data_IF_646799153662
#
_entry.id   IF_646799153662
#
_cell.length_a   1.000
_cell.length_b   1.000
_cell.length_c   1.000
_cell.angle_alpha   90.00
_cell.angle_beta   90.00
_cell.angle_gamma   90.00
#
_symmetry.space_group_name_H-M   'P 1'
#
loop_
_entity.id
_entity.type
_entity.pdbx_description
1 polymer ?
#
# COMPACT_ATOMS: atom_id res chain seq x y z
N UNK A 1 -57.49 -24.02 -45.15
CA UNK A 1 -57.64 -22.31 -45.13
C UNK A 1 -56.36 -21.99 -43.83
N UNK A 2 -56.01 -20.98 -44.21
CA UNK A 2 -54.88 -20.07 -43.69
C UNK A 2 -54.54 -20.66 -42.41
N UNK A 3 -53.55 -20.60 -41.60
CA UNK A 3 -52.32 -18.99 -41.37
C UNK A 3 -51.18 -20.04 -40.26
N UNK A 4 -50.16 -19.79 -40.41
CA UNK A 4 -48.92 -18.69 -40.73
C UNK A 4 -48.94 -18.28 -39.11
N UNK A 5 -47.92 -18.39 -38.53
CA UNK A 5 -46.76 -17.84 -37.39
C UNK A 5 -45.35 -18.68 -37.51
N UNK A 6 -44.13 -17.60 -37.67
CA UNK A 6 -42.59 -18.40 -37.44
C UNK A 6 -42.29 -18.12 -36.11
N UNK A 7 -40.47 -18.32 -36.08
CA UNK A 7 -40.89 -19.25 -34.85
C UNK A 7 -40.16 -18.03 -33.67
N UNK A 8 -40.16 -18.21 -32.31
CA UNK A 8 -39.77 -17.79 -31.45
C UNK A 8 -38.33 -17.99 -31.06
N UNK A 9 -37.29 -17.35 -31.49
CA UNK A 9 -35.89 -17.35 -31.15
C UNK A 9 -35.95 -17.11 -29.51
N UNK A 10 -35.44 -18.18 -29.07
CA UNK A 10 -34.85 -17.72 -27.57
C UNK A 10 -33.25 -17.36 -27.64
N UNK A 11 -33.48 -15.56 -27.48
CA UNK A 11 -32.16 -15.00 -27.33
C UNK A 11 -31.67 -15.47 -26.24
N UNK A 12 -30.23 -15.81 -26.56
CA UNK A 12 -29.42 -16.30 -25.07
C UNK A 12 -28.87 -14.65 -24.89
N UNK A 13 -29.47 -14.20 -23.90
CA UNK A 13 -28.89 -12.79 -22.83
C UNK A 13 -27.70 -13.39 -22.74
N UNK A 14 -26.58 -12.91 -22.87
CA UNK A 14 -25.49 -12.75 -23.01
C UNK A 14 -24.82 -12.16 -21.20
N UNK A 15 -24.64 -12.95 -20.47
CA UNK A 15 -24.58 -11.85 -19.30
C UNK A 15 -23.34 -11.55 -18.84
N UNK A 16 -23.29 -10.59 -19.24
CA UNK A 16 -21.98 -9.48 -18.61
C UNK A 16 -21.59 -9.35 -17.31
N UNK A 17 -21.80 -10.72 -16.40
CA UNK A 17 -21.47 -10.10 -15.27
C UNK A 17 -20.26 -10.79 -14.51
N UNK A 18 -18.82 -10.24 -15.34
CA UNK A 18 -17.87 -11.15 -15.37
C UNK A 18 -16.81 -9.43 -14.87
N UNK A 19 -17.47 -8.22 -14.94
CA UNK A 19 -16.44 -6.80 -15.21
C UNK A 19 -16.94 -6.43 -13.67
N UNK A 20 -17.89 -6.64 -12.88
CA UNK A 20 -18.56 -6.12 -11.39
C UNK A 20 -17.64 -6.53 -10.34
N UNK A 21 -16.95 -7.22 -10.31
CA UNK A 21 -16.72 -7.80 -9.53
C UNK A 21 -15.22 -7.49 -9.05
N UNK A 22 -14.37 -7.27 -9.88
CA UNK A 22 -12.85 -6.83 -9.93
C UNK A 22 -12.83 -5.01 -9.39
N UNK A 23 -13.63 -4.75 -10.12
CA UNK A 23 -13.95 -3.35 -9.40
C UNK A 23 -14.63 -2.90 -7.56
N UNK A 24 -15.01 -3.77 -7.15
CA UNK A 24 -15.43 -3.68 -5.50
C UNK A 24 -14.36 -3.65 -4.72
N UNK A 25 -13.31 -4.92 -4.77
CA UNK A 25 -12.13 -5.51 -4.57
C UNK A 25 -11.07 -4.17 -4.81
N UNK A 26 -10.88 -3.63 -5.42
CA UNK A 26 -9.63 -2.53 -5.49
C UNK A 26 -9.82 -1.00 -4.82
N UNK A 27 -11.09 -0.62 -4.68
CA UNK A 27 -11.58 -0.16 -4.05
C UNK A 27 -11.72 -0.07 -2.25
N UNK A 28 -12.11 -1.26 -2.13
CA UNK A 28 -11.85 -1.47 -0.54
C UNK A 28 -10.38 -1.47 0.02
N UNK A 29 -9.87 -2.36 -0.96
CA UNK A 29 -8.10 -2.11 -0.68
C UNK A 29 -7.34 -0.83 -0.72
N UNK A 30 -8.15 0.03 -1.32
CA UNK A 30 -7.63 2.06 -1.43
C UNK A 30 -7.93 2.17 0.13
N UNK A 31 -9.48 1.75 0.58
CA UNK A 31 -10.17 2.75 1.55
C UNK A 31 -9.58 2.03 2.85
N UNK A 32 -8.93 0.75 3.02
CA UNK A 32 -8.46 0.20 4.11
C UNK A 32 -7.36 0.94 4.07
N UNK A 33 -6.47 1.03 3.28
CA UNK A 33 -4.97 1.88 3.00
C UNK A 33 -5.17 3.31 3.42
N UNK A 34 -5.97 3.76 3.02
CA UNK A 34 -6.85 5.47 3.12
C UNK A 34 -6.98 5.22 4.96
N UNK A 35 -7.86 4.41 5.48
CA UNK A 35 -7.82 4.48 6.53
C UNK A 35 -7.00 4.30 7.79
N UNK A 36 -6.17 2.99 7.47
CA UNK A 36 -5.06 3.02 8.01
C UNK A 36 -4.30 4.53 8.22
N UNK A 37 -4.12 4.94 6.89
CA UNK A 37 -3.48 5.98 6.56
C UNK A 37 -3.90 7.70 7.98
N UNK A 38 -4.94 7.54 7.64
CA UNK A 38 -5.82 8.60 8.44
C UNK A 38 -5.69 8.37 10.12
N UNK A 39 -5.58 7.10 10.65
CA UNK A 39 -4.93 6.56 11.76
C UNK A 39 -3.68 6.82 12.39
N UNK A 40 -2.61 7.33 11.12
CA UNK A 40 -1.06 7.42 11.90
C UNK A 40 -1.15 9.14 12.73
N UNK A 41 -1.35 8.71 13.71
CA UNK A 41 -0.97 9.87 14.68
C UNK A 41 0.34 10.37 14.40
N UNK A 42 0.81 11.21 14.54
CA UNK A 42 2.19 12.46 14.78
C UNK A 42 2.97 11.11 15.14
N UNK A 43 3.89 10.20 14.44
CA UNK A 43 4.89 9.68 14.97
C UNK A 43 6.68 10.75 15.08
N UNK A 44 6.63 11.02 16.13
CA UNK A 44 8.07 11.57 16.52
C UNK A 44 8.88 10.57 16.53
N UNK A 45 10.18 10.60 15.32
CA UNK A 45 11.45 10.04 15.18
C UNK A 45 12.67 10.36 15.85
N UNK A 46 13.24 8.86 16.66
CA UNK A 46 14.48 9.26 17.17
C UNK A 46 15.47 9.88 15.69
N UNK A 47 16.48 10.35 16.10
CA UNK A 47 17.57 10.35 14.77
C UNK A 47 18.05 9.74 14.09
N UNK A 48 17.98 8.00 14.88
CA UNK A 48 18.77 6.88 13.80
C UNK A 48 17.02 6.53 13.16
N UNK A 49 15.60 6.47 13.74
CA UNK A 49 14.46 6.05 12.92
C UNK A 49 14.69 7.27 11.70
N UNK A 50 14.50 8.46 11.90
CA UNK A 50 14.70 9.73 10.59
C UNK A 50 16.02 9.10 9.50
N UNK A 51 17.18 8.48 9.74
CA UNK A 51 17.71 8.47 8.85
C UNK A 51 17.27 6.76 7.99
N UNK A 52 17.14 6.00 8.99
CA UNK A 52 16.48 4.82 8.38
C UNK A 52 14.70 5.03 7.51
N UNK A 53 14.00 6.63 7.73
CA UNK A 53 13.28 6.37 6.94
C UNK A 53 13.38 7.22 5.80
N UNK A 54 14.41 8.25 5.76
CA UNK A 54 15.14 8.98 4.58
C UNK A 54 15.63 7.68 3.87
N UNK A 55 16.50 7.10 4.40
CA UNK A 55 16.91 5.54 3.75
C UNK A 55 15.71 4.84 2.58
N UNK A 56 14.54 4.53 3.34
CA UNK A 56 13.55 3.94 2.81
C UNK A 56 13.09 4.79 1.92
N UNK A 57 12.80 5.85 2.24
CA UNK A 57 12.61 6.84 1.31
C UNK A 57 13.24 7.33 -0.13
N UNK A 58 14.19 7.09 -0.49
CA UNK A 58 15.14 6.87 -1.48
C UNK A 58 15.14 4.90 -2.21
N UNK A 59 15.37 4.38 -1.52
CA UNK A 59 15.01 3.10 -1.56
C UNK A 59 13.68 3.03 -2.83
N UNK A 60 12.30 3.47 -1.85
CA UNK A 60 11.21 3.40 -2.26
C UNK A 60 11.00 4.20 -3.76
N UNK A 61 11.53 5.39 -4.05
CA UNK A 61 11.73 5.94 -4.77
C UNK A 61 12.58 5.87 -5.96
N UNK A 62 13.40 5.10 -5.48
CA UNK A 62 14.26 4.16 -6.59
C UNK A 62 13.90 2.83 -7.00
N UNK A 63 12.72 2.92 -6.24
CA UNK A 63 11.93 0.98 -6.84
C UNK A 63 13.46 0.23 -6.80
N UNK A 64 14.29 0.45 -6.01
CA UNK A 64 15.67 -0.65 -5.63
C UNK A 64 15.05 -2.02 -4.74
N UNK A 65 14.69 -2.59 -5.45
CA UNK A 65 14.63 -4.25 -4.34
C UNK A 65 15.56 -4.81 -3.72
N UNK A 66 16.92 -4.58 -4.20
CA UNK A 66 18.40 -5.11 -3.54
C UNK A 66 18.48 -3.40 -2.50
N UNK A 67 18.19 -2.54 -2.53
CA UNK A 67 18.36 -1.78 -1.40
C UNK A 67 17.46 -1.82 0.02
N UNK A 68 16.27 -2.22 -0.79
CA UNK A 68 15.11 -2.77 -0.11
C UNK A 68 15.44 -4.07 0.79
N UNK A 69 16.37 -5.12 0.32
CA UNK A 69 17.20 -6.00 1.00
C UNK A 69 17.63 -6.01 2.12
N UNK A 70 18.85 -4.72 1.45
CA UNK A 70 20.23 -4.25 2.40
C UNK A 70 19.36 -3.51 3.73
N UNK A 71 18.11 -2.38 3.10
CA UNK A 71 17.95 -1.80 4.44
C UNK A 71 17.17 -2.61 5.10
N UNK A 72 16.35 -3.24 5.23
CA UNK A 72 15.85 -4.69 6.09
C UNK A 72 16.88 -5.71 6.88
N UNK A 73 17.77 -5.59 6.38
CA UNK A 73 18.51 -6.33 7.04
C UNK A 73 19.50 -5.67 8.12
N UNK A 74 19.82 -4.14 7.71
CA UNK A 74 20.09 -2.98 8.70
C UNK A 74 19.37 -2.88 9.96
N UNK A 75 17.71 -2.76 9.71
CA UNK A 75 16.78 -2.63 10.54
C UNK A 75 16.36 -3.44 11.09
N UNK A 76 16.32 -5.10 10.55
CA UNK A 76 16.50 -5.96 11.31
C UNK A 76 18.01 -5.91 12.09
N UNK A 77 18.72 -5.71 12.11
CA UNK A 77 20.25 -5.59 13.66
C UNK A 77 19.78 -4.63 13.97
N UNK A 78 18.85 -3.64 13.91
CA UNK A 78 18.68 -2.77 15.20
C UNK A 78 18.11 -3.26 16.36
N UNK A 79 18.52 -2.83 17.43
CA UNK A 79 17.69 -2.84 18.52
C UNK A 79 16.22 -3.32 19.02
N UNK A 80 15.88 -4.26 19.51
CA UNK A 80 14.38 -4.27 19.96
C UNK A 80 13.92 -3.59 20.73
N UNK A 81 14.07 -2.47 21.31
CA UNK A 81 13.42 -1.72 21.96
C UNK A 81 13.09 -0.35 20.89
N UNK A 82 13.96 -0.18 19.72
CA UNK A 82 13.80 0.94 18.54
C UNK A 82 12.35 -0.14 17.77
N UNK A 83 12.56 -1.03 17.58
CA UNK A 83 11.43 -1.61 17.07
C UNK A 83 9.76 -1.78 17.45
N UNK A 84 10.06 -1.64 18.65
CA UNK A 84 8.84 -1.72 19.89
C UNK A 84 7.99 -0.40 19.99
N UNK A 85 8.92 0.69 19.69
CA UNK A 85 8.66 2.23 19.19
C UNK A 85 7.03 2.10 18.31
N UNK A 86 6.41 3.50 18.32
CA UNK A 86 5.58 3.86 17.16
C UNK A 86 6.18 3.99 16.06
N UNK A 87 7.10 4.65 15.82
CA UNK A 87 7.97 4.33 14.40
C UNK A 87 8.30 3.38 14.11
N UNK A 88 9.08 2.46 14.97
CA UNK A 88 9.90 1.10 14.34
C UNK A 88 8.13 0.10 14.29
N UNK A 89 7.25 0.18 14.16
CA UNK A 89 6.08 -0.03 14.10
C UNK A 89 5.97 -0.16 12.47
N UNK A 90 5.92 1.41 12.17
CA UNK A 90 5.52 2.29 11.50
C UNK A 90 6.55 1.91 10.24
N UNK A 91 7.92 2.03 10.55
CA UNK A 91 9.13 2.02 9.31
C UNK A 91 8.69 -0.30 9.04
N UNK A 92 8.33 -1.14 10.43
CA UNK A 92 7.73 -2.32 9.58
C UNK A 92 7.04 -2.36 8.50
N UNK A 93 5.43 -1.65 8.64
CA UNK A 93 4.40 -1.57 7.81
C UNK A 93 5.31 -1.19 6.86
N UNK A 94 6.00 0.03 6.06
CA UNK A 94 5.93 0.44 5.08
C UNK A 94 7.23 0.16 4.42
N UNK A 95 8.39 -1.14 4.94
CA UNK A 95 8.85 -1.96 4.39
C UNK A 95 8.08 -3.11 3.78
N UNK A 96 6.72 -3.57 4.67
CA UNK A 96 5.48 -4.45 4.37
C UNK A 96 5.09 -4.05 2.57
N UNK A 97 4.67 -2.49 2.74
CA UNK A 97 3.89 -2.17 1.60
C UNK A 97 5.01 -2.04 0.30
N UNK A 98 6.34 -1.69 0.71
CA UNK A 98 7.26 -1.81 -0.64
C UNK A 98 7.41 -3.16 -0.88
N UNK A 99 7.45 -4.55 0.19
CA UNK A 99 7.63 -5.50 -0.40
C UNK A 99 6.54 -5.83 -1.28
N UNK A 100 5.58 -5.71 -1.11
CA UNK A 100 4.55 -5.94 -2.06
C UNK A 100 4.05 -4.70 -3.31
N UNK A 101 5.40 -4.50 -3.65
CA UNK A 101 5.36 -3.74 -4.87
C UNK A 101 4.62 -2.44 -4.53
N UNK A 102 4.32 -2.30 -3.78
CA UNK A 102 3.19 -0.58 -3.41
C UNK A 102 4.08 0.52 -3.44
N UNK A 103 5.41 0.75 -3.75
CA UNK A 103 6.32 1.22 -3.70
C UNK A 103 6.19 2.64 -3.87
N UNK A 104 5.31 3.22 -4.30
CA UNK A 104 4.67 4.92 -4.51
C UNK A 104 4.04 5.35 -3.03
N UNK A 105 2.95 4.28 -2.68
CA UNK A 105 2.72 4.79 -1.58
C UNK A 105 3.73 4.74 0.00
N UNK A 106 4.41 3.51 -0.35
CA UNK A 106 5.65 3.50 0.90
C UNK A 106 6.63 4.78 0.63
N UNK A 107 6.89 5.29 -0.65
CA UNK A 107 7.57 6.85 -0.85
C UNK A 107 7.11 7.99 -0.42
N UNK A 108 5.16 7.34 -0.39
CA UNK A 108 4.46 8.48 0.34
C UNK A 108 4.29 8.69 1.15
N UNK A 109 4.39 7.55 1.83
CA UNK A 109 4.16 7.19 3.88
C UNK A 109 6.07 8.17 4.71
N UNK A 110 6.83 7.53 3.75
CA UNK A 110 8.27 8.15 4.39
C UNK A 110 8.22 9.74 3.98
N UNK A 111 7.71 10.25 3.27
CA UNK A 111 7.38 11.78 2.85
C UNK A 111 6.77 12.29 3.69
N UNK A 112 5.58 12.00 3.83
CA UNK A 112 4.63 12.39 4.87
C UNK A 112 5.25 12.26 6.47
N UNK A 113 5.34 11.27 7.15
CA UNK A 113 6.66 10.98 8.44
C UNK A 113 7.42 11.84 8.75
N UNK A 114 8.73 12.40 7.19
CA UNK A 114 9.15 13.26 7.42
C UNK A 114 9.29 15.07 7.28
N UNK A 115 7.81 14.88 6.57
CA UNK A 115 7.35 16.68 6.53
C UNK A 115 7.10 16.65 8.12
N UNK A 116 6.23 15.73 8.65
CA UNK A 116 6.09 15.56 10.49
C UNK A 116 7.01 15.93 11.68
N UNK A 117 8.03 15.53 10.94
CA UNK A 117 9.20 15.74 11.92
C UNK A 117 9.39 17.29 11.80
N UNK A 118 9.33 18.10 10.68
CA UNK A 118 9.79 19.84 10.18
C UNK A 118 8.72 20.69 10.85
N UNK A 119 8.13 20.12 11.90
CA UNK A 119 7.13 21.57 12.63
C UNK A 119 7.86 21.12 14.03
N UNK A 120 8.77 21.43 14.37
CA UNK A 120 9.48 21.85 15.46
C UNK A 120 10.70 22.42 15.43
#
# INVERSE_FOLDING_TARGET
>A
MERNQPPKSFALKRSSAGKMIVGATVIAAIMVAGAFWFSRSKVELSKDDYAITLALYRVCNQRSEQGLIELEAVWRESEPPEKDTASGRVIRSIIADARSQQWQDAARACRQILVDQVKH
#
